data_IF_604604305166
#
_entry.id   IF_604604305166
#
_cell.length_a   1.000
_cell.length_b   1.000
_cell.length_c   1.000
_cell.angle_alpha   90.00
_cell.angle_beta   90.00
_cell.angle_gamma   90.00
#
_symmetry.space_group_name_H-M   'P 1'
#
loop_
_entity.id
_entity.type
_entity.pdbx_description
1 polymer ?
#
# COMPACT_ATOMS: atom_id res chain seq x y z
N UNK A 1 23.10 1.76 -19.25
CA UNK A 1 21.66 1.68 -19.51
C UNK A 1 21.95 2.57 -18.22
N UNK A 2 20.98 3.65 -17.75
CA UNK A 2 20.97 4.83 -16.47
C UNK A 2 19.66 4.16 -15.92
N UNK A 3 19.64 4.88 -14.41
CA UNK A 3 18.37 4.37 -14.02
C UNK A 3 17.16 5.06 -14.16
N UNK A 4 17.16 6.06 -14.91
CA UNK A 4 16.54 7.03 -15.85
C UNK A 4 15.39 6.17 -16.64
N UNK A 5 16.36 5.06 -17.03
CA UNK A 5 15.37 3.97 -18.20
C UNK A 5 14.82 2.46 -17.11
N UNK A 6 14.86 2.59 -15.75
CA UNK A 6 13.98 1.82 -15.54
C UNK A 6 12.73 2.03 -14.94
N UNK A 7 11.54 1.50 -15.81
CA UNK A 7 10.62 1.17 -15.54
C UNK A 7 10.05 -0.22 -15.04
N UNK A 8 9.21 -0.37 -14.00
CA UNK A 8 8.47 -1.23 -13.32
C UNK A 8 7.47 -1.83 -14.58
N UNK A 9 7.01 -2.94 -14.80
CA UNK A 9 5.96 -3.29 -15.59
C UNK A 9 4.79 -3.20 -14.12
N UNK A 10 3.31 -2.50 -14.58
CA UNK A 10 2.26 -2.51 -13.98
C UNK A 10 1.74 -3.95 -14.30
N UNK A 11 0.58 -3.83 -14.08
CA UNK A 11 -0.10 -5.32 -14.17
C UNK A 11 -1.69 -5.26 -14.15
N UNK A 12 -2.43 -5.27 -15.39
CA UNK A 12 -4.17 -4.73 -14.98
C UNK A 12 -4.83 -5.57 -14.59
N UNK A 13 -5.68 -5.15 -14.05
CA UNK A 13 -6.80 -6.17 -13.29
C UNK A 13 -8.23 -5.50 -13.96
N UNK A 14 -8.81 -6.60 -14.00
CA UNK A 14 -10.33 -6.70 -14.77
C UNK A 14 -11.11 -6.48 -13.94
N UNK A 15 -12.49 -5.61 -13.97
CA UNK A 15 -13.84 -5.59 -12.90
C UNK A 15 -14.40 -5.86 -14.04
N UNK A 16 -15.25 -6.50 -13.75
CA UNK A 16 -16.62 -7.04 -14.33
C UNK A 16 -17.59 -5.96 -14.66
N UNK A 17 -17.53 -6.05 -15.95
CA UNK A 17 -18.51 -5.03 -17.08
C UNK A 17 -17.34 -4.64 -18.06
N UNK A 18 -16.42 -4.83 -18.03
CA UNK A 18 -15.32 -4.54 -18.94
C UNK A 18 -14.29 -3.03 -18.86
N UNK A 19 -14.75 -2.70 -17.44
CA UNK A 19 -13.52 -2.12 -16.91
C UNK A 19 -12.54 -2.39 -17.04
N UNK A 20 -10.90 -1.91 -16.60
CA UNK A 20 -9.80 -2.09 -15.86
C UNK A 20 -8.99 -1.25 -15.53
N UNK A 21 -8.32 -1.72 -14.38
CA UNK A 21 -7.14 -0.65 -14.11
C UNK A 21 -5.60 -1.02 -13.86
N UNK A 22 -4.76 0.06 -13.53
CA UNK A 22 -3.39 -0.71 -13.29
C UNK A 22 -2.83 -0.53 -12.69
N UNK A 23 -2.34 -1.65 -11.51
CA UNK A 23 -1.53 -1.63 -10.36
C UNK A 23 -0.43 -2.27 -10.24
N UNK A 24 0.92 -1.20 -9.36
CA UNK A 24 2.22 -1.47 -9.88
C UNK A 24 2.65 -2.46 -8.38
N UNK A 25 4.12 -2.90 -8.10
CA UNK A 25 4.48 -3.01 -7.02
C UNK A 25 4.82 -2.06 -6.23
N UNK A 26 4.68 -1.70 -4.64
CA UNK A 26 5.05 -1.31 -3.42
C UNK A 26 6.56 -0.46 -3.88
N UNK A 27 6.72 0.84 -3.56
CA UNK A 27 7.69 0.88 -3.16
C UNK A 27 8.08 1.16 -1.57
N UNK A 28 9.50 0.85 -1.10
CA UNK A 28 9.34 0.77 0.31
C UNK A 28 9.02 2.58 1.04
N UNK A 29 9.19 3.54 0.47
CA UNK A 29 8.46 4.35 0.78
C UNK A 29 6.72 4.48 1.26
N UNK A 30 6.18 4.09 0.14
CA UNK A 30 4.48 3.80 0.17
C UNK A 30 4.15 2.52 1.18
N UNK A 31 4.77 1.78 1.09
CA UNK A 31 4.77 0.77 2.45
C UNK A 31 4.97 1.88 4.24
N UNK A 32 6.26 2.56 3.97
CA UNK A 32 6.02 3.03 5.16
C UNK A 32 5.45 4.29 5.55
N UNK A 33 4.60 5.19 4.06
CA UNK A 33 3.85 5.56 4.61
C UNK A 33 2.16 5.20 5.20
N UNK A 34 1.84 3.76 4.39
CA UNK A 34 1.28 2.88 4.61
C UNK A 34 1.19 2.16 6.30
N UNK A 35 2.49 2.06 6.62
CA UNK A 35 3.07 1.69 8.22
C UNK A 35 2.62 3.09 8.58
N UNK A 36 2.82 4.14 8.69
CA UNK A 36 2.91 4.96 9.49
C UNK A 36 1.49 5.47 9.68
N UNK A 37 0.65 5.44 8.81
CA UNK A 37 -0.85 5.43 8.93
C UNK A 37 -1.88 4.38 9.34
N UNK A 38 -0.94 3.00 9.50
CA UNK A 38 -1.90 2.11 10.30
C UNK A 38 -1.01 1.08 11.35
N UNK A 39 -0.07 2.09 11.69
CA UNK A 39 0.60 1.37 12.86
C UNK A 39 0.38 0.83 13.75
N UNK A 40 -0.73 1.17 14.50
CA UNK A 40 -1.90 -0.07 15.37
C UNK A 40 -2.26 -1.07 15.24
N UNK A 41 -2.63 -1.40 13.70
CA UNK A 41 -3.37 -2.57 12.84
C UNK A 41 -2.77 -3.25 12.19
N UNK A 42 -1.60 -2.81 11.86
CA UNK A 42 -0.13 -3.53 11.17
C UNK A 42 0.64 -4.09 11.96
N UNK A 43 0.90 -3.72 13.10
CA UNK A 43 1.58 -4.06 14.26
C UNK A 43 1.07 -5.46 14.93
N UNK A 44 0.01 -4.97 14.96
CA UNK A 44 -1.24 -6.12 15.50
C UNK A 44 -1.24 -7.30 14.60
N UNK A 45 -1.32 -6.84 13.39
CA UNK A 45 -1.50 -8.03 11.92
C UNK A 45 0.09 -8.81 12.07
N UNK A 46 0.79 -7.86 12.43
CA UNK A 46 2.34 -8.38 12.24
C UNK A 46 2.69 -9.74 13.83
N UNK A 47 2.31 -8.99 14.74
CA UNK A 47 2.84 -9.55 15.75
C UNK A 47 1.60 -10.96 16.37
N UNK A 48 0.82 -11.03 15.58
CA UNK A 48 -0.08 -12.15 15.59
C UNK A 48 0.37 -13.42 14.22
N UNK A 49 1.07 -12.52 13.63
CA UNK A 49 1.36 -14.41 12.48
C UNK A 49 3.14 -13.97 11.88
N UNK A 50 4.00 -14.51 13.02
CA UNK A 50 5.24 -14.72 13.24
C UNK A 50 5.70 -15.27 11.99
N UNK A 51 5.04 -15.69 10.70
CA UNK A 51 5.73 -16.35 9.46
C UNK A 51 5.14 -16.16 8.24
N UNK A 52 4.66 -14.99 7.95
CA UNK A 52 4.00 -14.24 6.14
C UNK A 52 5.04 -15.29 5.46
N UNK A 53 4.80 -16.10 4.75
CA UNK A 53 6.38 -15.94 3.78
C UNK A 53 5.76 -15.81 2.54
N UNK A 54 4.20 -16.32 2.08
CA UNK A 54 3.84 -16.61 0.96
C UNK A 54 3.15 -14.74 0.84
N UNK A 55 2.52 -14.66 -0.51
CA UNK A 55 1.79 -13.05 -0.82
C UNK A 55 0.23 -13.76 -0.42
N UNK A 56 -0.11 -15.17 -0.34
CA UNK A 56 -1.47 -15.43 -0.39
C UNK A 56 -1.94 -15.60 1.52
N UNK A 57 -0.98 -15.21 1.84
CA UNK A 57 -1.05 -15.44 3.36
C UNK A 57 -1.40 -14.31 3.92
N UNK A 58 -0.87 -13.20 3.17
CA UNK A 58 -0.60 -11.86 3.52
C UNK A 58 -1.93 -11.44 3.21
N UNK A 59 -2.52 -11.63 2.14
CA UNK A 59 -3.95 -11.17 1.38
C UNK A 59 -4.71 -11.71 2.62
N UNK A 60 -5.20 -13.03 2.90
CA UNK A 60 -5.91 -13.73 3.98
C UNK A 60 -5.92 -12.76 4.92
N UNK A 61 -4.99 -12.14 5.53
CA UNK A 61 -4.51 -11.62 6.97
C UNK A 61 -4.97 -9.86 6.58
N UNK A 62 -4.70 -9.82 5.42
CA UNK A 62 -5.52 -8.40 5.42
C UNK A 62 -7.04 -7.93 5.27
N UNK A 63 -7.35 -9.40 4.42
CA UNK A 63 -8.74 -9.62 4.13
C UNK A 63 -9.53 -9.65 5.13
N UNK A 64 -9.00 -10.34 6.40
CA UNK A 64 -9.88 -11.11 7.61
C UNK A 64 -9.86 -9.50 8.51
N UNK A 65 -8.30 -9.41 8.53
CA UNK A 65 -7.99 -8.35 9.66
C UNK A 65 -8.21 -6.79 9.97
N UNK A 66 -8.20 -6.47 8.71
CA UNK A 66 -7.50 -5.10 7.97
C UNK A 66 -8.00 -5.07 6.76
N UNK A 67 -9.05 -4.85 6.27
CA UNK A 67 -9.50 -4.72 5.35
C UNK A 67 -9.23 -2.93 4.80
N UNK A 68 -9.67 -2.26 5.65
CA UNK A 68 -9.21 -0.93 5.43
C UNK A 68 -8.21 -0.43 4.65
N UNK A 69 -6.86 -1.26 5.38
CA UNK A 69 -5.58 -1.33 5.22
C UNK A 69 -5.38 -2.20 3.01
N UNK A 70 -6.58 -3.29 2.85
CA UNK A 70 -6.22 -3.71 1.60
C UNK A 70 -6.86 -2.95 0.55
N UNK A 71 -7.82 -2.04 1.09
CA UNK A 71 -8.61 -1.13 0.40
C UNK A 71 -7.10 0.17 -0.07
N UNK A 72 -6.52 0.94 0.96
CA UNK A 72 -5.73 1.81 0.64
C UNK A 72 -4.49 1.42 0.48
N UNK A 73 -4.12 0.15 0.14
CA UNK A 73 -2.92 -0.79 -0.53
C UNK A 73 -3.41 -0.45 -2.12
N UNK A 74 -4.58 -1.18 -2.54
CA UNK A 74 -4.87 -1.05 -3.75
C UNK A 74 -5.11 0.14 -4.43
N UNK A 75 -5.32 1.50 -3.90
CA UNK A 75 -5.53 2.66 -4.22
C UNK A 75 -3.93 2.97 -4.70
N UNK A 76 -3.35 3.02 -3.66
CA UNK A 76 -1.62 3.31 -3.63
C UNK A 76 -0.61 2.60 -4.80
N UNK A 77 -1.13 1.33 -5.22
CA UNK A 77 -0.90 0.49 -6.04
C UNK A 77 -1.11 0.73 -7.42
N UNK A 78 -2.92 1.71 -7.46
CA UNK A 78 -3.40 2.41 -8.36
C UNK A 78 -2.83 3.62 -8.71
N UNK A 79 -1.68 4.13 -7.97
CA UNK A 79 -1.27 5.15 -8.25
C UNK A 79 -2.26 6.70 -7.78
N UNK A 80 -2.72 6.07 -6.59
CA UNK A 80 -3.19 7.41 -5.60
C UNK A 80 -2.04 7.97 -4.73
N UNK A 81 -1.96 9.39 -4.90
CA UNK A 81 -1.17 9.79 -4.17
C UNK A 81 -1.75 10.19 -2.86
N UNK A 82 -0.78 9.66 -1.78
CA UNK A 82 -1.66 9.80 -0.30
C UNK A 82 -0.88 11.71 -0.57
N UNK A 83 -1.93 12.52 -0.32
CA UNK A 83 -1.41 13.63 0.00
C UNK A 83 -1.88 13.68 1.72
N UNK A 84 -1.41 14.26 2.87
CA UNK A 84 -1.81 14.15 3.67
C UNK A 84 -2.16 16.33 4.15
N UNK A 85 -1.61 16.80 3.33
CA UNK A 85 -2.37 18.43 3.17
C UNK A 85 -2.13 18.96 2.25
N UNK A 86 -3.38 20.03 2.33
CA UNK A 86 -3.99 20.28 0.87
C UNK A 86 -4.20 20.23 -0.10
N UNK A 87 -5.75 20.42 -0.08
CA UNK A 87 -7.02 20.34 -1.01
C UNK A 87 -6.12 21.92 -1.62
N UNK A 88 -5.88 21.24 -3.28
CA UNK A 88 -5.16 22.80 -3.40
C UNK A 88 -6.47 23.94 -3.86
N UNK A 89 -6.49 25.31 -3.38
CA UNK A 89 -7.95 26.05 -3.30
C UNK A 89 -8.94 25.81 -4.86
N UNK A 90 -8.13 25.16 -5.38
CA UNK A 90 -8.71 25.61 -7.22
C UNK A 90 -9.56 24.34 -7.69
N UNK A 91 -9.07 23.17 -6.41
CA UNK A 91 -9.46 21.93 -6.69
C UNK A 91 -11.58 21.89 -6.88
N UNK A 92 -12.07 21.68 -7.85
CA UNK A 92 -13.18 21.08 -7.48
C UNK A 92 -13.93 20.42 -6.60
N UNK A 93 -14.29 21.01 -5.51
CA UNK A 93 -14.64 20.29 -4.17
C UNK A 93 -15.65 19.12 -4.44
N UNK A 94 -15.29 18.33 -4.35
CA UNK A 94 -16.62 17.17 -4.63
C UNK A 94 -17.81 17.36 -3.45
N UNK A 95 -19.05 16.58 -3.97
CA UNK A 95 -20.19 17.09 -2.88
C UNK A 95 -19.89 16.45 -1.58
N UNK A 96 -19.07 16.00 -1.42
CA UNK A 96 -18.94 14.60 -0.02
C UNK A 96 -17.75 15.13 0.59
N UNK A 97 -16.78 16.30 0.07
CA UNK A 97 -15.57 17.23 0.69
C UNK A 97 -14.24 15.63 0.65
N UNK A 98 -14.10 14.98 -0.31
CA UNK A 98 -13.46 13.98 -0.52
C UNK A 98 -12.26 14.25 -0.87
N UNK A 99 -10.74 13.73 -1.03
CA UNK A 99 -9.85 14.26 -1.23
C UNK A 99 -10.19 13.49 -2.86
N UNK A 100 -8.85 13.35 -3.79
CA UNK A 100 -8.92 12.22 -4.77
C UNK A 100 -8.32 10.65 -4.10
N UNK A 101 -7.97 11.17 -3.38
CA UNK A 101 -6.72 9.52 -2.76
C UNK A 101 -8.19 9.10 -1.94
N UNK A 102 -8.87 9.69 -1.05
CA UNK A 102 -9.97 9.38 -0.36
C UNK A 102 -11.17 8.18 -1.06
N UNK A 103 -11.36 8.72 -2.58
CA UNK A 103 -12.47 8.59 -3.56
C UNK A 103 -11.39 7.24 -3.86
N UNK A 104 -10.24 7.09 -4.60
CA UNK A 104 -9.88 5.66 -5.13
C UNK A 104 -9.85 4.85 -4.41
N UNK A 105 -9.61 4.77 -2.41
CA UNK A 105 -9.72 4.04 -1.37
C UNK A 105 -11.03 3.74 -1.08
N UNK A 106 -12.10 4.19 -1.70
CA UNK A 106 -13.76 3.97 -1.16
C UNK A 106 -14.47 3.25 -2.63
N UNK A 107 -13.44 3.41 -3.94
CA UNK A 107 -13.65 2.66 -5.17
C UNK A 107 -12.90 1.28 -5.14
N UNK A 108 -11.40 1.23 -4.03
CA UNK A 108 -11.06 -0.13 -4.02
C UNK A 108 -12.06 -0.70 -2.96
N UNK A 109 -12.12 -0.25 -1.97
CA UNK A 109 -13.05 -0.90 -1.18
C UNK A 109 -14.39 -1.48 -1.63
N UNK A 110 -14.80 -0.92 -2.21
CA UNK A 110 -16.14 -1.52 -3.04
C UNK A 110 -16.31 -2.06 -4.44
N UNK A 111 -14.78 -2.93 -4.95
CA UNK A 111 -15.26 -3.39 -5.66
C UNK A 111 -15.09 -4.76 -5.87
N UNK A 112 -15.74 -5.79 -6.20
CA UNK A 112 -15.92 -7.21 -6.23
C UNK A 112 -14.56 -7.59 -5.25
N UNK A 113 -15.41 -8.60 -4.57
CA UNK A 113 -13.97 -9.18 -3.52
C UNK A 113 -13.30 -10.03 -4.33
N UNK A 114 -13.24 -10.88 -5.53
CA UNK A 114 -12.72 -11.62 -6.48
C UNK A 114 -11.74 -10.68 -7.58
N UNK A 115 -11.89 -9.34 -7.51
CA UNK A 115 -11.30 -7.99 -8.00
C UNK A 115 -10.24 -7.66 -6.95
N UNK A 116 -10.41 -7.47 -6.00
CA UNK A 116 -9.94 -6.94 -4.54
C UNK A 116 -8.62 -7.81 -4.61
N UNK A 117 -8.92 -9.74 -4.60
CA UNK A 117 -7.86 -10.61 -3.84
C UNK A 117 -6.68 -10.46 -5.62
N UNK A 118 -7.64 -10.07 -6.84
CA UNK A 118 -6.83 -10.54 -7.83
C UNK A 118 -5.96 -9.29 -7.81
N UNK A 119 -6.19 -8.04 -7.74
CA UNK A 119 -5.43 -7.09 -7.41
C UNK A 119 -4.35 -6.88 -6.37
N UNK A 120 -4.88 -7.47 -5.23
CA UNK A 120 -3.56 -7.89 -4.00
C UNK A 120 -2.34 -9.24 -4.58
N UNK A 121 -2.88 -9.60 -5.36
CA UNK A 121 -2.12 -10.87 -5.58
C UNK A 121 -1.00 -10.13 -6.93
N UNK A 122 -1.58 -9.75 -7.60
CA UNK A 122 -0.69 -8.90 -8.96
C UNK A 122 0.71 -7.73 -7.96
N UNK A 123 -0.01 -7.49 -6.88
CA UNK A 123 0.80 -6.29 -6.26
C UNK A 123 1.74 -7.22 -5.39
N UNK A 124 1.18 -8.05 -5.17
CA UNK A 124 2.39 -9.11 -4.14
C UNK A 124 3.39 -9.13 -5.11
N UNK A 125 2.92 -10.24 -6.14
CA UNK A 125 3.85 -10.75 -6.90
C UNK A 125 5.20 -9.29 -7.76
N UNK A 126 4.32 -8.27 -7.94
CA UNK A 126 5.16 -7.10 -8.25
C UNK A 126 6.06 -6.54 -7.18
N UNK A 127 5.33 -6.93 -6.03
CA UNK A 127 5.93 -6.20 -5.02
C UNK A 127 7.26 -6.88 -3.88
N UNK A 128 7.15 -8.45 -4.34
CA UNK A 128 8.19 -9.44 -3.24
C UNK A 128 8.83 -9.96 -4.70
N UNK A 129 10.10 -10.42 -3.94
CA UNK A 129 10.18 -11.64 -4.81
C UNK A 129 11.14 -13.34 -3.71
N UNK A 130 11.41 -14.26 -4.46
CA UNK A 130 11.81 -15.05 -3.42
C UNK A 130 12.70 -14.89 -2.46
N UNK A 131 13.91 -14.15 -3.23
CA UNK A 131 14.77 -13.70 -2.47
C UNK A 131 14.44 -12.67 -1.29
N UNK A 132 13.24 -11.70 -1.01
CA UNK A 132 12.51 -11.17 -0.54
C UNK A 132 10.76 -11.17 0.16
N UNK A 133 10.37 -12.37 0.57
CA UNK A 133 9.33 -12.20 1.21
C UNK A 133 9.02 -11.66 1.96
N UNK A 134 7.25 -11.62 1.69
CA UNK A 134 6.38 -10.37 2.53
C UNK A 134 7.04 -10.60 3.96
N UNK A 135 7.07 -11.19 4.91
CA UNK A 135 7.31 -10.91 6.13
C UNK A 135 9.17 -10.58 6.01
N UNK A 136 10.03 -11.08 5.34
CA UNK A 136 10.94 -10.11 5.25
C UNK A 136 11.42 -8.72 4.81
N UNK A 137 10.79 -8.30 3.47
CA UNK A 137 10.39 -7.03 3.16
C UNK A 137 10.09 -6.19 4.49
N UNK A 138 8.95 -6.65 5.26
CA UNK A 138 8.13 -5.49 6.00
C UNK A 138 9.20 -5.24 6.97
N UNK A 139 9.66 -6.57 7.78
CA UNK A 139 10.69 -6.95 8.84
C UNK A 139 11.98 -5.38 8.52
N UNK A 140 12.21 -5.16 7.04
CA UNK A 140 13.07 -4.35 6.73
C UNK A 140 12.81 -2.96 6.66
N UNK A 141 11.98 -2.92 6.12
CA UNK A 141 11.01 -1.25 6.42
C UNK A 141 10.77 -1.12 7.42
N UNK A 142 9.84 -1.57 8.72
CA UNK A 142 9.92 -1.32 9.77
C UNK A 142 11.21 -1.11 10.12
N UNK A 143 11.86 -1.96 10.52
CA UNK A 143 13.39 -1.48 10.73
C UNK A 143 14.06 -0.26 10.60
N UNK A 144 14.13 0.28 8.91
CA UNK A 144 13.98 1.39 8.77
C UNK A 144 13.20 2.31 9.18
N UNK A 145 11.93 2.65 9.33
CA UNK A 145 10.97 3.69 9.78
C UNK A 145 11.45 3.97 11.13
N UNK A 146 12.00 2.60 12.05
CA UNK A 146 12.05 3.14 13.11
C UNK A 146 13.72 3.76 13.70
N UNK A 147 14.54 3.85 13.23
CA UNK A 147 15.81 3.86 12.69
C UNK A 147 15.99 5.38 12.33
N UNK A 148 15.22 5.89 11.43
CA UNK A 148 15.22 7.04 11.12
C UNK A 148 14.75 8.14 11.94
N UNK A 149 13.25 7.57 12.71
CA UNK A 149 12.50 8.25 13.87
C UNK A 149 13.22 8.06 14.83
N UNK A 150 14.50 7.35 15.49
CA UNK A 150 15.39 7.77 16.21
C UNK A 150 16.35 8.72 15.82
N UNK A 151 16.55 8.96 14.93
CA UNK A 151 18.00 9.48 14.04
C UNK A 151 17.19 11.17 14.22
N UNK A 152 16.13 11.62 13.75
CA UNK A 152 15.58 12.65 14.28
C UNK A 152 15.20 13.30 15.45
N UNK A 153 14.93 12.16 16.37
CA UNK A 153 14.93 12.57 17.73
C UNK A 153 16.24 12.96 18.73
N UNK A 154 17.48 12.09 18.28
CA UNK A 154 18.41 12.57 18.81
C UNK A 154 19.24 14.12 18.06
N UNK A 155 18.46 14.19 17.17
CA UNK A 155 18.90 15.60 15.99
C UNK A 155 18.26 16.80 16.94
N UNK A 156 17.19 16.64 17.56
CA UNK A 156 16.51 17.49 17.99
C UNK A 156 16.76 17.62 19.03
N UNK A 157 17.29 17.13 20.03
CA UNK A 157 18.22 17.36 21.58
C UNK A 157 19.39 17.74 21.79
N UNK A 158 20.18 18.27 20.18
CA UNK A 158 21.76 18.73 20.34
C UNK A 158 21.86 19.78 19.91
#
# INVERSE_FOLDING_TARGET
>A
MGLRNLSFAPATVEVPGGESFTVRGLSPDKVITLYNRHTGQLSALWDSRENITEVQDLIVSLLSDAPDIMAELIAIASGSKVTDDFVEPDTEVNPLGLTDYERDVEAARSLPLPVQMEALLKIGELTFSSSMPPGKFLAVVIKLAGKATAAFSQSAKS
#
